data_IF_195530700221
#
_entry.id   IF_195530700221
#
_cell.length_a   1.000
_cell.length_b   1.000
_cell.length_c   1.000
_cell.angle_alpha   90.00
_cell.angle_beta   90.00
_cell.angle_gamma   90.00
#
_symmetry.space_group_name_H-M   'P 1'
#
loop_
_entity.id
_entity.type
_entity.pdbx_description
1 polymer ?
#
# COMPACT_ATOMS: atom_id res chain seq x y z
N UNK A 1 37.26 12.71 -5.79
CA UNK A 1 35.72 12.27 -6.53
C UNK A 1 35.69 11.36 -5.27
N UNK A 2 34.29 12.24 -5.05
CA UNK A 2 33.41 11.90 -3.81
C UNK A 2 32.68 10.48 -4.34
N UNK A 3 32.87 8.78 -3.79
CA UNK A 3 32.17 8.24 -4.65
C UNK A 3 31.00 8.14 -3.87
N UNK A 4 30.03 8.03 -4.87
CA UNK A 4 28.39 8.36 -4.88
C UNK A 4 28.29 7.30 -4.08
N UNK A 5 27.52 6.83 -2.78
CA UNK A 5 27.79 5.00 -2.38
C UNK A 5 26.73 4.37 -2.74
N UNK A 6 27.08 3.57 -3.77
CA UNK A 6 26.15 2.53 -4.45
C UNK A 6 24.72 1.92 -3.36
N UNK A 7 23.92 1.87 -3.81
CA UNK A 7 22.80 1.65 -3.22
C UNK A 7 23.04 -0.34 -2.92
N UNK A 8 22.72 -0.53 -1.79
CA UNK A 8 23.25 -2.12 -0.85
C UNK A 8 21.88 -2.87 -1.91
N UNK A 9 22.58 -3.75 -2.40
CA UNK A 9 22.12 -4.90 -3.39
C UNK A 9 20.92 -6.23 -1.79
N UNK A 10 21.30 -5.67 -0.95
CA UNK A 10 20.43 -6.46 0.09
C UNK A 10 20.48 -5.82 1.30
N UNK A 11 19.60 -6.03 2.24
CA UNK A 11 19.77 -5.43 3.39
C UNK A 11 21.23 -6.29 4.40
N UNK A 12 21.91 -4.93 5.24
CA UNK A 12 22.63 -6.01 5.75
C UNK A 12 22.44 -6.56 7.35
N UNK A 13 21.03 -6.11 7.74
CA UNK A 13 20.40 -7.09 8.73
C UNK A 13 18.93 -7.48 8.50
N UNK A 14 17.94 -7.48 9.66
CA UNK A 14 17.06 -8.04 9.70
C UNK A 14 15.87 -7.09 8.73
N UNK A 15 15.20 -7.11 8.36
CA UNK A 15 13.73 -6.36 7.99
C UNK A 15 12.72 -6.66 7.93
N UNK A 16 11.93 -5.81 7.92
CA UNK A 16 10.22 -5.96 7.97
C UNK A 16 9.77 -6.04 6.68
N UNK A 17 8.97 -6.93 6.56
CA UNK A 17 8.32 -7.36 5.27
C UNK A 17 7.03 -7.07 5.29
N UNK A 18 7.04 -5.78 4.14
CA UNK A 18 5.83 -5.41 3.99
C UNK A 18 4.53 -5.48 2.74
N UNK A 19 3.45 -6.39 2.93
CA UNK A 19 2.56 -6.46 1.74
C UNK A 19 1.76 -4.95 1.78
N UNK A 20 2.24 -4.27 0.00
CA UNK A 20 1.31 -3.46 -0.14
C UNK A 20 -0.22 -3.45 -0.77
N UNK A 21 -1.30 -3.78 -0.46
CA UNK A 21 -2.45 -4.31 -0.19
C UNK A 21 -3.51 -3.17 -0.88
N UNK A 22 -4.32 -3.58 -1.79
CA UNK A 22 -5.37 -2.84 -1.51
C UNK A 22 -5.82 -2.48 -3.58
N UNK A 23 -6.29 -1.31 -3.63
CA UNK A 23 -6.67 -0.96 -4.67
C UNK A 23 -5.79 0.18 -5.54
N UNK A 24 -6.11 1.02 -6.66
CA UNK A 24 -5.94 2.02 -7.85
C UNK A 24 -5.02 3.24 -6.33
N UNK A 25 -5.39 3.61 -5.33
CA UNK A 25 -4.66 4.15 -4.96
C UNK A 25 -3.38 3.91 -4.30
N UNK A 26 -3.59 2.51 -3.70
CA UNK A 26 -2.09 2.17 -3.30
C UNK A 26 -1.72 1.34 -4.29
N UNK A 27 -2.24 0.98 -5.63
CA UNK A 27 -1.17 0.37 -6.91
C UNK A 27 -0.30 1.82 -7.05
N UNK A 28 -1.09 2.70 -7.15
CA UNK A 28 -0.18 4.04 -7.18
C UNK A 28 -1.20 4.59 -9.07
N UNK A 29 -1.25 5.93 -8.93
CA UNK A 29 -1.76 6.23 -10.11
C UNK A 29 -1.17 7.95 -10.25
N UNK A 30 -0.46 8.51 -9.69
CA UNK A 30 0.22 9.74 -9.45
C UNK A 30 1.03 10.26 -10.91
N UNK A 31 0.80 11.16 -10.88
CA UNK A 31 1.11 12.31 -11.92
C UNK A 31 2.06 13.24 -11.64
N UNK A 32 2.65 13.67 -12.20
CA UNK A 32 2.96 15.71 -12.25
C UNK A 32 2.01 16.30 -12.83
N UNK A 33 2.24 17.90 -12.17
CA UNK A 33 1.65 18.95 -12.96
C UNK A 33 2.01 20.33 -12.76
N UNK A 34 1.86 21.47 -13.75
CA UNK A 34 2.86 22.26 -13.51
C UNK A 34 2.28 23.01 -12.08
N UNK A 35 1.80 22.99 -10.74
CA UNK A 35 1.20 23.05 -9.68
C UNK A 35 1.70 22.29 -9.49
N UNK A 36 1.84 21.12 -9.32
CA UNK A 36 2.54 20.42 -8.54
C UNK A 36 3.46 19.50 -9.29
N UNK A 37 4.54 19.56 -9.43
CA UNK A 37 5.52 19.22 -10.41
C UNK A 37 6.60 18.49 -9.47
N UNK A 38 6.60 17.96 -8.03
CA UNK A 38 7.19 16.87 -7.98
C UNK A 38 6.82 15.33 -7.84
N UNK A 39 8.07 14.96 -8.09
CA UNK A 39 7.38 13.06 -8.11
C UNK A 39 8.06 12.57 -7.04
N UNK A 40 8.19 11.36 -7.28
CA UNK A 40 7.86 10.20 -5.90
C UNK A 40 9.54 10.47 -5.25
N UNK A 41 9.79 10.75 -4.38
CA UNK A 41 10.96 10.74 -3.68
C UNK A 41 11.79 9.55 -3.44
N UNK A 42 13.06 9.38 -4.24
CA UNK A 42 13.84 8.49 -3.98
C UNK A 42 14.08 7.27 -3.10
N UNK A 43 14.16 5.96 -3.41
CA UNK A 43 14.21 5.42 -1.68
C UNK A 43 15.77 5.87 -1.31
N UNK A 44 15.69 6.22 -0.24
CA UNK A 44 16.96 6.52 0.95
C UNK A 44 17.93 5.25 0.82
N UNK A 45 19.09 5.16 0.55
CA UNK A 45 20.01 4.24 0.36
C UNK A 45 20.12 3.22 1.77
N UNK A 46 19.92 1.85 1.71
CA UNK A 46 19.57 1.17 2.75
C UNK A 46 18.26 1.14 3.36
N UNK A 47 17.09 1.93 2.96
CA UNK A 47 15.75 1.88 3.73
C UNK A 47 14.84 0.91 3.23
N UNK A 48 14.58 0.81 1.64
CA UNK A 48 14.39 -0.64 1.06
C UNK A 48 14.64 -1.09 -0.01
N UNK A 49 13.57 -2.17 -0.68
CA UNK A 49 13.78 -2.79 -1.81
C UNK A 49 12.26 -3.46 -1.93
N UNK A 50 12.30 -3.38 -3.23
CA UNK A 50 11.22 -4.48 -3.85
C UNK A 50 11.45 -5.65 -3.68
N UNK A 51 10.73 -6.41 -3.71
CA UNK A 51 11.00 -8.22 -3.93
C UNK A 51 9.51 -8.60 -5.00
N UNK A 52 10.18 -9.01 -6.38
CA UNK A 52 9.33 -8.86 -7.49
C UNK A 52 8.78 -10.34 -7.32
N UNK A 53 7.86 -10.63 -7.01
CA UNK A 53 7.31 -12.52 -7.07
C UNK A 53 6.60 -12.72 -7.93
N UNK A 54 6.47 -12.12 -8.76
CA UNK A 54 6.48 -12.83 -10.54
C UNK A 54 6.81 -12.16 -11.36
N UNK A 55 7.66 -11.49 -11.54
CA UNK A 55 8.38 -10.90 -12.48
C UNK A 55 10.00 -11.69 -12.38
N UNK A 56 10.59 -11.50 -10.95
CA UNK A 56 12.08 -11.59 -10.86
C UNK A 56 11.80 -12.13 -9.53
N UNK A 57 11.17 -13.42 -9.17
CA UNK A 57 11.03 -13.92 -7.68
C UNK A 57 12.70 -14.46 -7.48
N UNK A 58 13.82 -14.01 -7.64
CA UNK A 58 15.25 -14.60 -7.26
C UNK A 58 16.11 -13.45 -6.78
N UNK A 59 15.69 -12.13 -6.83
CA UNK A 59 16.27 -11.02 -6.41
C UNK A 59 15.70 -10.03 -5.53
N UNK A 60 16.16 -9.25 -5.13
CA UNK A 60 15.71 -7.87 -4.33
C UNK A 60 15.95 -6.36 -5.22
N UNK A 61 15.20 -5.66 -5.88
CA UNK A 61 15.75 -4.44 -5.98
C UNK A 61 15.60 -3.37 -5.15
N UNK A 62 15.96 -1.82 -5.13
CA UNK A 62 16.05 -1.00 -4.54
C UNK A 62 14.95 -0.58 -5.27
N UNK A 63 13.76 -0.16 -3.80
CA UNK A 63 12.42 0.10 -4.44
C UNK A 63 12.22 1.40 -5.28
N UNK A 64 12.11 1.38 -5.96
CA UNK A 64 11.53 2.61 -6.65
C UNK A 64 9.83 2.98 -7.23
N UNK A 65 9.55 3.97 -7.86
CA UNK A 65 8.30 4.19 -8.32
C UNK A 65 8.59 4.09 -9.65
N UNK A 66 7.66 3.34 -10.74
CA UNK A 66 6.26 2.81 -10.24
C UNK A 66 6.44 1.61 -9.48
N UNK A 67 6.53 1.57 -8.47
CA UNK A 67 5.86 0.18 -7.35
C UNK A 67 5.34 -1.08 -8.11
N UNK A 68 5.98 -2.75 -7.57
CA UNK A 68 5.06 -3.10 -8.64
C UNK A 68 4.49 -2.91 -9.98
N UNK A 69 5.17 -2.29 -10.58
CA UNK A 69 4.48 -1.88 -12.08
C UNK A 69 4.96 -3.48 -13.35
N UNK A 70 5.51 -4.47 -12.53
CA UNK A 70 6.21 -5.53 -13.42
C UNK A 70 5.22 -6.77 -12.99
N UNK A 71 5.04 -6.13 -11.51
CA UNK A 71 4.22 -7.59 -11.07
C UNK A 71 2.89 -8.06 -11.82
N UNK A 72 2.94 -8.32 -12.56
CA UNK A 72 1.50 -9.08 -13.37
C UNK A 72 1.10 -10.33 -13.59
N UNK A 73 0.01 -11.01 -12.76
CA UNK A 73 0.12 -12.17 -13.02
C UNK A 73 -1.33 -12.52 -13.62
N UNK A 74 -1.11 -13.32 -15.04
CA UNK A 74 -2.68 -13.10 -15.63
C UNK A 74 -3.60 -14.48 -14.25
N UNK A 75 -4.99 -13.97 -14.35
CA UNK A 75 -5.54 -14.54 -13.34
C UNK A 75 -5.65 -14.47 -11.99
N UNK A 76 -4.88 -13.72 -11.71
CA UNK A 76 -4.48 -12.73 -10.28
C UNK A 76 -4.27 -11.27 -10.35
N UNK A 77 -3.73 -10.97 -9.40
CA UNK A 77 -3.32 -9.22 -9.83
C UNK A 77 -2.38 -8.83 -10.78
N UNK A 78 -3.43 -8.13 -11.99
CA UNK A 78 -2.89 -8.18 -13.19
C UNK A 78 -3.37 -6.90 -13.71
N UNK A 79 -2.44 -5.46 -13.73
CA UNK A 79 -2.70 -4.35 -14.67
C UNK A 79 -1.61 -3.74 -15.32
N UNK A 80 -1.00 -4.31 -16.36
CA UNK A 80 -0.10 -3.89 -17.24
C UNK A 80 -0.24 -2.24 -17.37
N UNK A 81 0.70 -1.31 -17.30
CA UNK A 81 0.88 -0.26 -17.69
C UNK A 81 -0.15 1.03 -16.75
N UNK A 82 -0.57 0.42 -15.74
CA UNK A 82 -1.70 1.12 -14.92
C UNK A 82 -0.89 2.33 -13.98
N UNK A 83 0.37 1.33 -13.62
CA UNK A 83 1.28 1.83 -11.99
C UNK A 83 1.84 2.57 -12.69
N UNK A 84 1.67 3.94 -12.19
CA UNK A 84 2.94 5.09 -12.50
C UNK A 84 3.58 5.58 -11.50
N UNK A 85 2.91 6.25 -10.42
CA UNK A 85 3.44 6.68 -9.26
C UNK A 85 2.69 6.69 -7.82
N UNK A 86 3.16 5.68 -6.46
CA UNK A 86 2.50 5.69 -5.24
C UNK A 86 3.45 6.62 -4.31
N UNK A 87 2.66 5.68 -3.76
CA UNK A 87 3.06 6.33 -1.97
C UNK A 87 4.14 5.44 -1.12
N UNK A 88 4.37 4.70 -1.71
CA UNK A 88 5.55 3.43 -1.40
C UNK A 88 6.68 4.12 -0.70
N UNK A 89 7.36 4.43 -2.24
CA UNK A 89 9.04 5.16 -1.72
C UNK A 89 8.34 6.28 -0.64
N UNK A 90 7.90 6.89 -0.37
CA UNK A 90 7.98 8.19 0.50
C UNK A 90 7.53 7.54 2.03
N UNK A 91 6.70 6.37 1.88
CA UNK A 91 6.49 5.42 3.21
C UNK A 91 7.25 4.69 3.21
N UNK A 92 8.23 4.24 2.84
CA UNK A 92 9.77 3.44 3.05
C UNK A 92 11.23 4.31 3.80
N UNK A 93 10.85 5.60 2.93
CA UNK A 93 11.74 6.63 3.49
C UNK A 93 10.85 6.81 5.35
N UNK A 94 9.84 7.37 5.28
CA UNK A 94 10.16 7.75 6.61
C UNK A 94 9.91 6.64 7.86
N UNK A 95 9.25 5.43 7.65
CA UNK A 95 8.83 4.50 8.32
C UNK A 95 10.94 4.05 8.61
N UNK A 96 11.72 4.39 7.86
CA UNK A 96 13.01 3.82 8.15
C UNK A 96 13.69 5.20 8.64
N UNK A 97 13.34 6.52 8.53
CA UNK A 97 13.66 7.22 9.54
C UNK A 97 13.06 7.04 11.27
N UNK A 98 12.18 6.56 11.17
CA UNK A 98 12.04 6.65 12.31
C UNK A 98 12.15 5.25 13.29
N UNK A 99 12.56 4.13 12.55
CA UNK A 99 12.85 3.10 12.66
C UNK A 99 14.50 2.24 12.47
N UNK A 100 15.08 3.14 11.87
CA UNK A 100 16.58 2.59 11.49
C UNK A 100 16.14 1.30 10.55
N UNK A 101 15.22 0.68 10.11
CA UNK A 101 14.90 -0.67 9.85
C UNK A 101 14.29 -0.76 8.17
N UNK A 102 15.39 -1.52 7.06
CA UNK A 102 15.09 -1.38 6.06
C UNK A 102 13.51 -2.15 5.94
N UNK A 103 13.29 -2.48 5.29
CA UNK A 103 11.66 -2.77 4.29
C UNK A 103 12.07 -3.76 3.17
N UNK A 104 11.58 -5.05 3.03
CA UNK A 104 11.32 -5.65 1.80
C UNK A 104 9.98 -5.06 1.68
N UNK A 105 9.09 -4.47 0.59
CA UNK A 105 8.42 -4.57 0.06
C UNK A 105 8.06 -5.69 -1.25
N UNK A 106 6.81 -5.74 -1.09
CA UNK A 106 6.11 -6.81 -1.94
C UNK A 106 4.45 -5.73 -2.41
N UNK A 107 4.22 -5.94 -3.79
CA UNK A 107 3.78 -5.26 -4.36
C UNK A 107 2.09 -6.20 -4.66
N UNK A 108 0.85 -5.71 -3.88
CA UNK A 108 -0.15 -6.78 -4.20
C UNK A 108 -1.70 -5.72 -4.09
N UNK A 109 -1.34 -4.98 -5.15
CA UNK A 109 -2.33 -3.87 -5.38
C UNK A 109 -3.49 -4.07 -6.45
N UNK A 110 -4.44 -4.16 -6.75
CA UNK A 110 -5.47 -4.18 -7.70
C UNK A 110 -6.21 -2.91 -8.08
N UNK A 111 -6.09 -2.47 -8.93
CA UNK A 111 -6.94 -0.91 -9.63
C UNK A 111 -8.64 -1.67 -9.87
N UNK A 112 -9.59 -0.71 -9.28
CA UNK A 112 -10.59 -1.17 -9.39
C UNK A 112 -11.46 -2.46 -8.91
N UNK A 113 -10.68 -2.75 -7.89
CA UNK A 113 -11.13 -4.30 -6.85
C UNK A 113 -12.12 -3.57 -5.88
N UNK A 114 -13.12 -4.47 -5.43
CA UNK A 114 -14.08 -4.20 -4.29
C UNK A 114 -13.31 -5.54 -3.04
N UNK A 115 -13.78 -5.13 -1.73
CA UNK A 115 -13.45 -6.00 -0.92
C UNK A 115 -13.96 -7.43 -1.16
N UNK A 116 -14.83 -7.59 -1.51
CA UNK A 116 -15.66 -8.95 -1.64
C UNK A 116 -14.57 -9.78 -2.83
N UNK A 117 -13.59 -8.94 -3.85
CA UNK A 117 -12.56 -9.41 -4.86
C UNK A 117 -11.35 -9.77 -4.00
N UNK A 118 -11.24 -9.53 -2.66
CA UNK A 118 -10.32 -10.08 -1.82
C UNK A 118 -10.69 -10.80 -0.57
N UNK A 119 -11.20 -11.72 -0.79
CA UNK A 119 -12.02 -12.75 -0.19
C UNK A 119 -10.96 -14.28 -0.08
N UNK A 120 -10.57 -14.93 1.06
CA UNK A 120 -10.45 -16.40 0.52
C UNK A 120 -10.27 -17.18 -0.27
N UNK A 121 -9.48 -17.70 -0.92
CA UNK A 121 -10.35 -18.49 -2.66
C UNK A 121 -10.46 -17.57 -3.41
N UNK A 122 -10.43 -16.51 -4.13
CA UNK A 122 -10.50 -14.92 -4.95
C UNK A 122 -9.12 -15.30 -5.21
N UNK A 123 -9.01 -15.00 -6.81
CA UNK A 123 -8.18 -14.55 -7.67
C UNK A 123 -6.92 -13.48 -6.96
N UNK A 124 -7.39 -12.39 -5.97
CA UNK A 124 -6.44 -11.60 -5.69
C UNK A 124 -5.92 -11.61 -4.13
N UNK A 125 -7.12 -12.09 -3.62
CA UNK A 125 -6.14 -12.76 -2.26
C UNK A 125 -4.86 -13.58 -2.68
N UNK A 126 -5.58 -14.97 -3.01
CA UNK A 126 -4.59 -15.86 -3.53
C UNK A 126 -2.98 -15.48 -4.42
N UNK A 127 -3.45 -14.90 -4.90
CA UNK A 127 -2.29 -14.30 -5.14
C UNK A 127 -1.06 -13.35 -4.40
N UNK A 128 -2.01 -12.39 -3.85
CA UNK A 128 -1.41 -11.36 -2.39
C UNK A 128 -0.30 -12.86 -1.46
N UNK A 129 -1.61 -13.19 -0.71
CA UNK A 129 -0.27 -14.80 0.02
C UNK A 129 0.37 -15.48 -1.16
N UNK A 130 0.59 -15.63 -2.35
CA UNK A 130 1.47 -16.58 -3.10
C UNK A 130 2.75 -15.40 -3.19
N UNK A 131 2.23 -14.13 -3.34
CA UNK A 131 3.41 -13.44 -3.44
C UNK A 131 4.47 -12.98 -1.93
N UNK A 132 3.84 -13.29 -0.55
CA UNK A 132 3.98 -13.22 0.43
C UNK A 132 5.27 -14.35 0.80
N UNK A 133 4.65 -15.38 0.59
CA UNK A 133 4.95 -16.79 0.71
C UNK A 133 5.97 -17.38 -0.14
N UNK A 134 6.28 -16.48 -1.29
CA UNK A 134 7.53 -16.35 -2.23
C UNK A 134 8.53 -15.53 -1.72
N UNK A 135 8.41 -14.41 -1.47
CA UNK A 135 9.03 -13.43 -0.23
C UNK A 135 9.84 -14.13 0.81
N UNK A 136 8.90 -14.53 1.37
CA UNK A 136 9.30 -14.98 2.85
C UNK A 136 10.31 -16.06 2.39
N UNK A 137 10.33 -16.95 1.51
CA UNK A 137 11.10 -18.20 0.97
C UNK A 137 12.41 -17.64 0.45
N UNK A 138 12.31 -16.92 -0.62
CA UNK A 138 13.13 -16.36 -0.90
C UNK A 138 14.44 -15.49 -0.25
N UNK A 139 13.83 -14.80 1.21
CA UNK A 139 14.45 -14.22 2.55
C UNK A 139 15.05 -15.43 3.13
N UNK A 140 14.61 -16.69 3.61
CA UNK A 140 15.01 -17.38 4.02
C UNK A 140 16.00 -18.08 3.22
N UNK A 141 16.02 -18.42 2.29
CA UNK A 141 17.26 -18.99 0.97
C UNK A 141 18.16 -18.12 1.03
N UNK A 142 18.13 -17.05 1.43
CA UNK A 142 19.37 -16.30 1.00
C UNK A 142 19.89 -15.60 2.65
N UNK A 143 19.61 -15.92 3.67
CA UNK A 143 19.40 -15.64 4.92
C UNK A 143 19.31 -14.07 5.39
N UNK A 144 18.40 -13.30 4.98
CA UNK A 144 17.66 -12.57 5.26
C UNK A 144 17.09 -12.43 6.49
N UNK A 145 17.16 -12.31 7.92
CA UNK A 145 16.18 -12.09 8.89
C UNK A 145 15.06 -11.24 8.60
N UNK A 146 13.65 -11.64 8.72
CA UNK A 146 12.57 -11.16 8.84
C UNK A 146 12.16 -10.74 10.15
N UNK A 147 12.10 -9.31 10.24
CA UNK A 147 11.79 -9.31 11.82
C UNK A 147 10.19 -9.35 11.82
N UNK A 148 9.56 -7.76 11.74
CA UNK A 148 8.23 -8.33 11.09
C UNK A 148 7.30 -8.19 9.83
N UNK A 149 6.06 -8.92 9.88
CA UNK A 149 5.16 -8.91 8.70
C UNK A 149 4.24 -8.08 8.82
N UNK A 150 3.88 -7.58 7.72
CA UNK A 150 2.83 -6.13 8.16
C UNK A 150 2.36 -6.12 6.48
N UNK A 151 0.97 -5.22 7.17
CA UNK A 151 -0.04 -4.92 5.57
C UNK A 151 -0.25 -3.52 5.38
N UNK A 152 -0.39 -2.93 4.60
CA UNK A 152 -0.25 -1.43 4.50
C UNK A 152 -1.59 -1.70 3.30
N UNK A 153 -2.88 -1.38 3.51
CA UNK A 153 -4.01 -1.42 3.35
C UNK A 153 -4.39 -0.01 2.69
N UNK A 154 -4.81 0.03 1.36
CA UNK A 154 -5.84 1.53 1.02
C UNK A 154 -6.89 0.83 -0.18
N UNK A 155 -7.96 0.75 0.12
CA UNK A 155 -8.73 0.22 -0.41
C UNK A 155 -10.05 0.72 0.27
N UNK A 156 -11.70 0.92 -0.63
CA UNK A 156 -12.54 1.18 -0.58
C UNK A 156 -13.58 1.98 -1.63
N UNK A 157 -12.73 2.73 -2.31
CA UNK A 157 -13.90 3.51 -3.26
C UNK A 157 -14.55 2.40 -4.29
N UNK A 158 -14.45 1.31 -4.32
CA UNK A 158 -14.87 0.81 -5.35
C UNK A 158 -16.25 0.22 -4.64
N UNK A 159 -16.01 0.44 -3.23
CA UNK A 159 -17.09 -0.46 -2.29
C UNK A 159 -18.23 0.87 -2.31
N UNK A 160 -17.68 2.20 -2.50
CA UNK A 160 -17.95 3.38 -2.23
C UNK A 160 -19.02 3.61 -3.59
N UNK A 161 -18.47 3.40 -4.64
CA UNK A 161 -19.46 3.23 -6.26
C UNK A 161 -20.08 2.23 -6.29
N UNK A 162 -20.01 1.23 -5.36
CA UNK A 162 -21.23 -0.29 -5.60
C UNK A 162 -21.97 0.17 -4.78
N UNK A 163 -22.28 0.90 -3.72
CA UNK A 163 -23.34 1.03 -2.77
C UNK A 163 -22.82 0.12 -1.47
N UNK A 164 -21.76 -0.12 -1.41
CA UNK A 164 -21.96 -1.61 -0.30
C UNK A 164 -22.38 -1.45 0.77
N UNK A 165 -23.21 -2.26 1.64
CA UNK A 165 -23.32 -1.49 2.72
C UNK A 165 -21.96 -1.72 3.85
N UNK A 166 -22.00 -1.10 4.98
CA UNK A 166 -20.90 -0.81 5.77
C UNK A 166 -20.49 -2.25 6.54
N UNK A 167 -21.54 -2.75 6.95
CA UNK A 167 -21.54 -4.03 7.44
C UNK A 167 -20.81 -5.21 7.05
N UNK A 168 -21.22 -5.03 5.64
CA UNK A 168 -21.40 -6.24 4.50
C UNK A 168 -19.48 -6.03 4.47
N UNK A 169 -19.31 -4.35 3.82
CA UNK A 169 -17.40 -4.26 4.01
C UNK A 169 -16.76 -4.54 5.24
N UNK A 170 -17.41 -4.42 6.24
CA UNK A 170 -16.42 -4.96 7.74
C UNK A 170 -16.83 -6.27 7.74
N UNK A 171 -17.66 -7.26 7.51
CA UNK A 171 -17.48 -8.44 7.40
C UNK A 171 -16.33 -9.01 6.54
N UNK A 172 -16.46 -8.50 5.46
CA UNK A 172 -15.60 -9.08 4.26
C UNK A 172 -14.16 -8.49 4.49
N UNK A 173 -13.60 -7.66 4.93
CA UNK A 173 -12.25 -7.27 5.29
C UNK A 173 -12.22 -8.07 6.20
N UNK A 174 -12.75 -8.29 7.54
CA UNK A 174 -12.20 -9.34 8.83
C UNK A 174 -12.19 -10.71 8.58
N UNK A 175 -12.99 -10.87 7.49
CA UNK A 175 -12.08 -12.13 6.88
C UNK A 175 -10.86 -12.40 5.75
N UNK A 176 -11.32 -11.46 5.29
CA UNK A 176 -9.97 -11.33 4.47
C UNK A 176 -8.44 -11.18 5.89
N UNK A 177 -8.64 -9.86 6.45
CA UNK A 177 -7.50 -10.01 7.72
C UNK A 177 -7.28 -10.96 8.38
N UNK A 178 -8.55 -12.13 8.72
CA UNK A 178 -7.99 -13.54 8.99
C UNK A 178 -7.75 -14.59 8.54
N UNK A 179 -7.33 -14.44 7.35
CA UNK A 179 -6.62 -15.26 5.82
C UNK A 179 -5.09 -14.87 5.83
N UNK A 180 -4.90 -12.91 5.79
CA UNK A 180 -3.50 -12.88 6.57
C UNK A 180 -3.44 -13.12 7.51
N UNK A 181 -3.85 -12.65 9.27
CA UNK A 181 -2.99 -13.11 10.45
C UNK A 181 -2.74 -14.86 9.96
N UNK A 182 -3.61 -15.99 9.53
CA UNK A 182 -3.24 -17.50 9.12
C UNK A 182 -2.01 -17.62 8.67
N UNK A 183 -1.87 -16.46 7.83
CA UNK A 183 -0.81 -16.53 7.02
C UNK A 183 0.88 -15.59 7.28
N UNK A 184 0.83 -15.77 8.70
CA UNK A 184 1.81 -15.08 9.38
C UNK A 184 1.77 -13.19 9.79
N UNK A 185 0.91 -12.71 8.51
CA UNK A 185 0.66 -11.22 9.12
C UNK A 185 0.60 -10.90 10.56
N UNK A 186 1.60 -9.94 11.31
CA UNK A 186 1.06 -9.35 12.51
C UNK A 186 0.24 -8.37 12.78
N UNK A 187 0.18 -7.48 11.56
CA UNK A 187 -0.69 -6.11 11.77
C UNK A 187 -1.11 -5.93 10.36
N UNK A 188 -2.09 -4.88 10.38
CA UNK A 188 -2.76 -4.57 8.76
C UNK A 188 -2.72 -2.67 9.67
N UNK A 189 -1.90 -1.97 8.55
CA UNK A 189 -2.28 -0.80 8.80
C UNK A 189 -2.81 -0.01 7.74
N UNK A 190 -3.95 0.52 8.18
CA UNK A 190 -4.97 1.21 7.22
C UNK A 190 -4.81 2.69 6.52
N UNK A 191 -4.68 2.98 5.50
CA UNK A 191 -5.37 4.00 4.88
C UNK A 191 -6.88 4.84 4.23
N UNK A 192 -7.30 5.65 5.18
CA UNK A 192 -8.74 5.54 4.87
C UNK A 192 -8.64 6.24 3.34
N UNK A 193 -9.82 6.00 2.69
CA UNK A 193 -10.01 6.49 1.19
C UNK A 193 -10.52 7.92 1.45
N UNK A 194 -10.19 8.25 0.42
CA UNK A 194 -10.69 9.65 0.57
C UNK A 194 -12.07 10.33 -0.07
N UNK A 195 -12.35 11.42 -0.66
CA UNK A 195 -13.53 11.87 -1.43
C UNK A 195 -13.99 11.62 -2.50
N UNK A 196 -14.91 11.41 -3.15
CA UNK A 196 -14.79 11.24 -5.00
C UNK A 196 -15.43 12.55 -5.15
N UNK A 197 -14.28 12.98 -6.54
CA UNK A 197 -14.64 14.43 -6.76
C UNK A 197 -15.65 14.70 -8.05
N UNK A 198 -16.42 14.76 -7.66
CA UNK A 198 -18.17 15.13 -8.58
C UNK A 198 -17.38 16.26 -9.55
N UNK A 199 -16.72 16.93 -9.97
CA UNK A 199 -16.03 18.07 -10.49
C UNK A 199 -16.10 17.30 -11.52
N UNK A 200 -15.08 16.17 -11.73
CA UNK A 200 -14.32 15.98 -13.03
C UNK A 200 -15.11 14.93 -13.54
N UNK A 201 -16.28 14.43 -12.90
CA UNK A 201 -17.60 13.53 -13.59
C UNK A 201 -19.47 14.71 -13.90
N UNK A 202 -18.83 16.11 -13.93
CA UNK A 202 -20.02 16.63 -14.57
C UNK A 202 -21.48 16.18 -15.22
N UNK A 203 -22.41 15.49 -14.09
CA UNK A 203 -23.92 14.76 -14.87
C UNK A 203 -24.05 13.88 -14.68
N UNK A 204 -23.20 12.97 -13.94
CA UNK A 204 -22.93 11.84 -13.15
C UNK A 204 -23.39 11.79 -11.84
N UNK A 205 -23.95 10.72 -11.63
CA UNK A 205 -24.45 10.76 -9.73
C UNK A 205 -23.17 10.49 -9.34
N UNK A 206 -22.83 11.61 -8.20
CA UNK A 206 -22.21 11.22 -7.47
C UNK A 206 -21.72 10.06 -6.32
N UNK A 207 -20.72 9.10 -6.58
CA UNK A 207 -21.18 8.07 -4.80
C UNK A 207 -20.81 9.02 -3.76
N UNK A 208 -21.64 8.43 -2.61
CA UNK A 208 -21.20 8.71 -1.47
C UNK A 208 -20.35 7.64 -0.79
N UNK A 209 -19.01 8.30 -0.26
CA UNK A 209 -18.13 7.35 0.29
C UNK A 209 -18.02 7.32 1.91
N UNK A 210 -18.33 8.58 2.45
CA UNK A 210 -18.84 8.44 3.65
C UNK A 210 -19.15 6.74 4.59
N UNK A 211 -20.30 6.46 4.16
CA UNK A 211 -20.20 5.01 4.36
C UNK A 211 -19.23 4.26 4.77
N UNK A 212 -18.08 4.30 3.59
CA UNK A 212 -16.96 3.08 3.88
C UNK A 212 -16.02 3.50 4.51
N UNK A 213 -16.21 4.59 4.52
CA UNK A 213 -15.14 5.94 5.76
C UNK A 213 -15.49 5.10 7.35
N UNK A 214 -17.08 5.16 7.19
CA UNK A 214 -16.87 5.22 9.26
C UNK A 214 -16.86 3.90 8.86
N UNK A 215 -16.73 2.81 8.22
CA UNK A 215 -16.92 1.47 8.25
C UNK A 215 -14.97 1.03 8.73
N UNK A 216 -14.17 2.09 7.68
CA UNK A 216 -12.77 2.15 8.21
C UNK A 216 -12.77 2.33 9.35
N UNK A 217 -12.92 3.57 9.89
CA UNK A 217 -13.15 3.86 11.18
C UNK A 217 -13.27 3.13 12.82
N UNK A 218 -14.64 2.49 11.67
CA UNK A 218 -15.12 1.50 12.83
C UNK A 218 -14.25 0.50 13.06
N UNK A 219 -13.60 -0.19 11.93
CA UNK A 219 -12.96 -1.27 12.05
C UNK A 219 -11.46 -0.92 12.78
N UNK A 220 -10.96 -0.07 12.50
CA UNK A 220 -9.51 0.72 13.43
C UNK A 220 -9.82 1.14 14.55
N UNK A 221 -10.68 1.20 14.98
CA UNK A 221 -11.49 1.38 16.38
C UNK A 221 -11.77 0.05 17.21
N UNK A 222 -12.07 -1.21 16.52
CA UNK A 222 -12.28 -1.76 17.00
C UNK A 222 -11.81 -3.35 16.76
N UNK A 223 -10.80 -3.63 16.08
CA UNK A 223 -10.00 -4.61 15.82
C UNK A 223 -8.69 -3.88 16.32
N UNK A 224 -8.09 -4.64 16.95
CA UNK A 224 -6.69 -4.52 17.90
C UNK A 224 -5.52 -4.62 16.77
N UNK A 225 -5.79 -5.21 15.99
CA UNK A 225 -4.96 -6.05 14.44
C UNK A 225 -4.71 -4.97 13.89
N UNK A 226 -5.56 -3.68 13.33
CA UNK A 226 -5.47 -2.76 12.72
C UNK A 226 -5.43 -1.47 12.82
N UNK A 227 -4.07 -0.57 12.60
CA UNK A 227 -4.22 0.81 12.98
C UNK A 227 -4.21 1.28 11.81
N UNK A 228 -5.15 3.02 11.58
CA UNK A 228 -5.58 3.97 11.02
C UNK A 228 -4.25 4.37 11.02
N UNK A 229 -3.12 4.53 10.06
CA UNK A 229 -2.32 5.22 9.64
C UNK A 229 -2.40 6.43 8.72
N UNK A 230 -3.04 6.49 7.95
CA UNK A 230 -3.42 8.14 7.82
C UNK A 230 -5.10 8.20 7.15
N UNK A 231 -5.32 9.69 7.13
CA UNK A 231 -6.60 10.24 7.05
C UNK A 231 -6.17 11.35 5.61
N UNK A 232 -5.25 11.41 4.84
CA UNK A 232 -5.27 12.73 4.57
C UNK A 232 -5.77 12.77 3.56
N UNK A 233 -5.55 11.69 2.76
CA UNK A 233 -6.53 11.88 1.52
C UNK A 233 -7.96 12.59 1.41
N UNK A 234 -9.25 12.72 2.28
CA UNK A 234 -9.80 13.24 3.08
C UNK A 234 -9.66 14.40 2.95
N UNK A 235 -8.76 15.11 2.77
CA UNK A 235 -8.58 16.79 2.21
C UNK A 235 -7.95 16.98 1.02
N UNK A 236 -7.20 16.11 0.54
CA UNK A 236 -6.97 16.34 -1.16
C UNK A 236 -8.15 17.07 -1.95
N UNK A 237 -9.61 16.53 -2.44
CA UNK A 237 -10.30 17.22 -2.93
C UNK A 237 -10.26 18.79 -2.99
N UNK A 238 -10.10 19.46 -1.33
CA UNK A 238 -10.54 20.79 -1.16
C UNK A 238 -8.97 21.22 -1.72
N UNK A 239 -7.58 20.56 -1.38
CA UNK A 239 -6.38 21.32 -1.84
C UNK A 239 -6.57 21.11 -3.29
N UNK A 240 -7.02 20.92 -4.05
CA UNK A 240 -6.85 20.28 -5.52
C UNK A 240 -6.16 19.35 -5.86
N UNK A 241 -5.90 18.55 -5.28
CA UNK A 241 -4.44 17.78 -5.31
C UNK A 241 -5.40 16.48 -5.57
N UNK A 242 -6.77 16.17 -6.27
CA UNK A 242 -6.96 14.88 -7.46
C UNK A 242 -7.18 15.56 -8.77
N UNK A 243 -6.23 14.33 -9.23
CA UNK A 243 -5.88 14.63 -10.67
C UNK A 243 -7.29 13.80 -11.79
N UNK A 244 -8.51 13.17 -11.24
CA UNK A 244 -9.53 13.05 -11.55
C UNK A 244 -10.70 12.31 -10.75
N UNK A 245 -11.78 11.82 -10.67
CA UNK A 245 -12.49 11.51 -9.91
C UNK A 245 -12.28 10.75 -8.51
N UNK A 246 -10.86 10.21 -8.27
CA UNK A 246 -10.62 8.87 -8.08
C UNK A 246 -8.91 8.80 -7.23
N UNK A 247 -8.60 9.84 -7.90
CA UNK A 247 -7.01 9.25 -8.00
C UNK A 247 -6.27 10.29 -7.94
N UNK A 248 -4.86 11.03 -7.16
CA UNK A 248 -4.44 12.03 -6.87
C UNK A 248 -3.38 12.72 -7.58
N UNK A 249 -2.79 13.35 -7.64
CA UNK A 249 -0.83 13.97 -7.82
C UNK A 249 -0.31 13.34 -7.00
N UNK A 250 0.82 12.89 -7.67
CA UNK A 250 1.88 12.52 -7.06
C UNK A 250 2.18 13.42 -5.43
N UNK A 251 2.24 14.36 -5.58
CA UNK A 251 2.41 15.22 -4.49
C UNK A 251 1.15 14.50 -3.44
N UNK A 252 -0.19 14.03 -3.46
CA UNK A 252 -0.83 13.64 -2.66
C UNK A 252 -0.47 12.20 -1.82
N UNK A 253 -0.08 11.32 -2.75
CA UNK A 253 0.78 10.42 -2.74
C UNK A 253 1.59 10.39 -1.90
N UNK A 254 2.79 11.30 -2.13
CA UNK A 254 3.75 11.14 -1.47
C UNK A 254 3.62 11.94 0.60
N UNK A 255 3.05 12.81 0.28
CA UNK A 255 2.34 13.14 2.05
C UNK A 255 1.68 12.32 2.68
N UNK A 256 0.92 11.08 1.82
CA UNK A 256 -0.03 10.11 2.60
C UNK A 256 0.96 9.16 2.82
N UNK A 257 1.84 8.83 2.08
CA UNK A 257 3.29 7.46 2.06
C UNK A 257 3.99 8.21 3.52
N UNK A 258 4.31 9.59 3.43
CA UNK A 258 5.19 10.02 4.33
C UNK A 258 4.07 10.18 6.15
N UNK A 259 3.31 10.94 6.25
CA UNK A 259 2.48 10.31 6.91
C UNK A 259 2.04 8.95 7.93
N UNK A 260 1.63 8.15 6.55
CA UNK A 260 1.55 6.61 6.94
C UNK A 260 3.01 6.38 7.28
N UNK A 261 4.29 6.40 6.31
CA UNK A 261 5.64 6.12 7.12
C UNK A 261 6.16 6.02 8.29
N UNK A 262 5.52 7.39 8.53
CA UNK A 262 6.29 7.84 10.23
C UNK A 262 4.99 7.04 11.17
N UNK A 263 3.95 7.56 11.03
CA UNK A 263 2.77 6.61 12.03
C UNK A 263 3.63 5.31 12.57
N UNK A 264 3.09 4.03 10.92
CA UNK A 264 3.67 3.26 11.56
C UNK A 264 5.56 2.91 11.49
N UNK A 265 6.37 3.43 11.76
CA UNK A 265 7.36 3.60 12.06
C UNK A 265 7.25 4.16 13.87
N UNK A 266 6.55 5.00 14.51
CA UNK A 266 6.41 5.02 15.83
C UNK A 266 5.42 3.95 16.49
N UNK A 267 4.56 3.59 15.68
CA UNK A 267 3.74 2.38 16.40
C UNK A 267 4.89 1.13 16.53
N UNK A 268 5.80 0.52 15.44
CA UNK A 268 6.82 -0.34 15.73
C UNK A 268 7.62 0.24 16.97
N UNK A 269 8.26 0.94 17.14
CA UNK A 269 8.99 1.50 17.85
C UNK A 269 8.47 1.49 19.19
N UNK A 270 6.91 1.68 19.69
CA UNK A 270 6.48 1.85 20.91
C UNK A 270 5.87 0.22 21.41
N UNK A 271 5.75 -0.45 20.11
CA UNK A 271 5.63 -1.65 20.93
C UNK A 271 6.65 -2.63 20.08
N UNK A 272 7.50 -3.12 21.41
CA UNK A 272 8.96 -3.68 21.38
C UNK A 272 8.40 -4.89 21.68
N UNK A 273 7.60 -5.71 20.70
CA UNK A 273 7.48 -7.60 20.74
C UNK A 273 8.45 -7.86 20.53
#
# INVERSE_FOLDING_TARGET
>A
MTQTPSFPFRPDGPADLFLFMGQSNMAGRGVICPRFPQSAPACLPGAGWEFRAVSDPNRLYPAAEPFGALENRPGGIFEPGMKTGSMVTAFINAYFEETHTPVIGVSASKGGSAIREWQPGSPFLEDALLRLRTAEKYLADNSIPIRRRFVLWCQGETDGDLGTVPSVYEEDFLRMLEALLSEGIEHLFLIRIGSYNAAATPGLPAPDYAPIQRAQDYLADTCTQVTMVSRLFSGMLDQGLMKDAFHYYQHAYNLVGDDAGHRVGRYVMNDPV
#
